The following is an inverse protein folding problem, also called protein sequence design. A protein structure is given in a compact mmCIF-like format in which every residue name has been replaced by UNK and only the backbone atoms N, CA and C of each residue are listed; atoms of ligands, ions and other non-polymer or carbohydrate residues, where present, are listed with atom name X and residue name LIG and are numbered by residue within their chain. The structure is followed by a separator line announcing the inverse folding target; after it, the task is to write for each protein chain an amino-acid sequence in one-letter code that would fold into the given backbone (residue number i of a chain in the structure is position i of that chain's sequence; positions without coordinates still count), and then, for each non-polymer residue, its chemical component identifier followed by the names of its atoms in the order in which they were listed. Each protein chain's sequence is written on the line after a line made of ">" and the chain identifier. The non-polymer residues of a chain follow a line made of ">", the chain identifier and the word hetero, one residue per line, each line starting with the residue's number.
data_IF_237148607121
#
_entry.id   IF_237148607121
#
_cell.length_a   1.000
_cell.length_b   1.000
_cell.length_c   1.000
_cell.angle_alpha   90.00
_cell.angle_beta   90.00
_cell.angle_gamma   90.00
#
_symmetry.space_group_name_H-M   'P 1'
#
loop_
_entity.id
_entity.type
_entity.pdbx_description
1 polymer ?
#
# COMPACT_ATOMS: atom_id res chain seq x y z
N UNK A 1 -19.43 -45.51 -27.72
CA UNK A 1 -17.91 -45.15 -27.47
C UNK A 1 -18.11 -43.54 -28.65
N UNK A 2 -18.34 -42.27 -28.11
CA UNK A 2 -17.64 -41.04 -29.38
C UNK A 2 -17.32 -39.93 -28.06
N UNK A 3 -16.10 -40.06 -28.26
CA UNK A 3 -15.40 -38.56 -27.88
C UNK A 3 -15.69 -37.36 -28.35
N UNK A 4 -16.10 -36.42 -27.18
CA UNK A 4 -16.17 -35.05 -28.05
C UNK A 4 -15.26 -34.58 -28.12
N UNK A 5 -15.27 -33.25 -29.58
CA UNK A 5 -14.22 -32.86 -30.01
C UNK A 5 -12.97 -31.92 -28.68
N UNK A 6 -11.97 -31.79 -29.07
CA UNK A 6 -11.20 -30.53 -28.05
C UNK A 6 -12.22 -29.15 -28.03
N UNK A 7 -11.20 -28.19 -27.16
CA UNK A 7 -12.07 -27.11 -26.97
C UNK A 7 -11.10 -26.26 -27.92
N UNK A 8 -11.71 -24.83 -28.73
CA UNK A 8 -10.08 -24.19 -29.24
C UNK A 8 -10.60 -23.01 -28.50
N UNK A 9 -9.65 -22.24 -28.30
CA UNK A 9 -9.33 -21.07 -27.35
C UNK A 9 -9.69 -19.97 -28.69
N UNK A 10 -10.85 -18.91 -27.98
CA UNK A 10 -11.56 -17.86 -28.98
C UNK A 10 -10.41 -17.07 -29.29
N UNK A 11 -10.35 -16.74 -30.55
CA UNK A 11 -9.17 -15.68 -30.90
C UNK A 11 -9.86 -14.42 -30.52
N UNK A 12 -9.01 -13.50 -29.83
CA UNK A 12 -9.71 -12.01 -29.46
C UNK A 12 -9.09 -11.31 -30.22
N UNK A 13 -9.82 -11.04 -31.19
CA UNK A 13 -10.02 -9.94 -32.09
C UNK A 13 -9.77 -8.26 -31.54
N UNK A 14 -8.27 -8.22 -31.15
CA UNK A 14 -7.95 -6.70 -31.29
C UNK A 14 -8.57 -5.77 -32.11
N UNK A 15 -9.92 -4.85 -32.08
CA UNK A 15 -10.04 -3.91 -32.94
C UNK A 15 -9.22 -2.37 -32.07
N UNK A 16 -8.18 -2.31 -32.79
CA UNK A 16 -7.76 -1.14 -32.42
C UNK A 16 -8.77 0.37 -32.66
N UNK A 17 -9.51 0.69 -32.02
CA UNK A 17 -10.58 1.73 -31.82
C UNK A 17 -9.93 2.53 -30.74
N UNK A 18 -9.07 3.65 -31.23
CA UNK A 18 -8.86 4.77 -30.13
C UNK A 18 -10.09 5.51 -29.64
N UNK A 19 -10.85 4.94 -28.58
CA UNK A 19 -12.27 6.02 -27.77
C UNK A 19 -11.40 6.14 -26.62
N UNK A 20 -11.47 7.88 -27.07
CA UNK A 20 -11.05 8.33 -25.90
C UNK A 20 -12.17 8.22 -24.71
N UNK A 21 -11.79 7.53 -23.66
CA UNK A 21 -12.42 7.04 -22.39
C UNK A 21 -12.70 8.59 -21.94
N UNK A 22 -14.38 8.76 -21.70
CA UNK A 22 -14.92 9.78 -20.94
C UNK A 22 -14.34 9.59 -19.15
N UNK A 23 -14.08 11.01 -19.14
CA UNK A 23 -13.29 11.38 -17.52
C UNK A 23 -14.48 10.31 -16.67
N UNK A 24 -14.54 8.98 -16.25
CA UNK A 24 -15.19 8.13 -14.77
C UNK A 24 -14.57 8.86 -14.00
N UNK A 25 -15.37 8.89 -12.61
CA UNK A 25 -15.24 9.69 -11.41
C UNK A 25 -14.14 8.45 -10.84
N UNK A 26 -12.75 9.72 -10.84
CA UNK A 26 -11.21 9.51 -9.99
C UNK A 26 -11.49 7.88 -9.92
N UNK A 27 -11.39 6.74 -10.38
CA UNK A 27 -10.89 5.71 -9.89
C UNK A 27 -10.10 5.74 -8.84
N UNK A 28 -10.57 5.20 -7.78
CA UNK A 28 -9.69 4.95 -6.56
C UNK A 28 -8.51 4.07 -6.72
N UNK A 29 -8.31 3.68 -7.63
CA UNK A 29 -7.71 2.99 -8.43
C UNK A 29 -6.45 3.28 -9.35
N UNK A 30 -5.48 4.66 -8.90
CA UNK A 30 -4.84 4.90 -9.76
C UNK A 30 -3.33 5.17 -9.66
N UNK A 31 -2.20 5.44 -10.48
CA UNK A 31 -0.62 5.32 -9.99
C UNK A 31 -0.67 6.76 -9.64
N UNK A 32 -1.65 7.46 -7.97
CA UNK A 32 -1.09 8.88 -7.96
C UNK A 32 -1.00 8.41 -6.47
N UNK A 33 -0.71 9.62 -5.23
CA UNK A 33 -0.46 9.51 -3.91
C UNK A 33 -1.94 10.41 -3.21
N UNK A 34 -2.03 10.08 -2.22
CA UNK A 34 -3.27 10.27 -1.72
C UNK A 34 -3.21 11.82 -1.70
N UNK A 35 -4.64 12.58 -1.69
CA UNK A 35 -4.96 13.63 -1.62
C UNK A 35 -4.49 14.05 0.00
N UNK A 36 -5.13 15.89 0.24
CA UNK A 36 -4.33 16.55 1.38
C UNK A 36 -6.06 15.67 2.48
N UNK A 37 -5.45 15.14 3.45
CA UNK A 37 -6.72 14.24 4.01
C UNK A 37 -7.66 15.29 4.68
N UNK A 38 -7.53 16.34 5.03
CA UNK A 38 -8.79 16.90 6.19
C UNK A 38 -9.64 17.62 4.96
N UNK A 39 -9.17 18.04 3.36
CA UNK A 39 -9.69 18.15 2.34
C UNK A 39 -10.41 17.10 2.32
N UNK A 40 -10.56 16.27 1.92
CA UNK A 40 -10.86 14.60 1.11
C UNK A 40 -11.97 14.46 2.09
N UNK A 41 -11.75 14.08 3.74
CA UNK A 41 -12.63 13.93 5.27
C UNK A 41 -13.78 15.09 4.14
N UNK A 42 -13.45 16.67 4.37
CA UNK A 42 -15.23 17.05 4.08
C UNK A 42 -15.75 16.88 2.70
N UNK A 43 -14.84 16.87 2.13
CA UNK A 43 -15.54 16.33 0.82
C UNK A 43 -16.50 15.08 0.48
N UNK A 44 -15.86 14.33 1.34
CA UNK A 44 -16.44 12.74 1.64
C UNK A 44 -17.80 12.67 2.09
N UNK A 45 -17.57 13.06 3.20
CA UNK A 45 -18.83 13.60 4.64
C UNK A 45 -19.80 14.38 3.80
N UNK A 46 -19.41 15.70 3.11
CA UNK A 46 -20.53 16.56 2.93
C UNK A 46 -21.36 15.42 1.37
N UNK A 47 -20.78 14.80 0.55
CA UNK A 47 -20.98 14.41 -0.74
C UNK A 47 -21.79 12.24 0.00
N UNK A 48 -21.71 11.78 0.95
CA UNK A 48 -22.14 10.85 1.82
C UNK A 48 -23.11 11.19 2.27
N UNK A 49 -22.89 12.44 3.23
CA UNK A 49 -24.13 12.42 3.85
C UNK A 49 -25.46 12.85 3.03
N UNK A 50 -25.66 13.84 2.00
CA UNK A 50 -26.53 14.37 1.17
C UNK A 50 -26.89 13.16 0.14
N UNK A 51 -26.00 12.44 -0.04
CA UNK A 51 -26.31 11.11 -1.64
C UNK A 51 -26.94 10.29 -0.77
N UNK A 52 -26.36 9.61 0.49
CA UNK A 52 -26.46 8.30 0.86
C UNK A 52 -27.04 8.67 2.41
N UNK A 53 -26.70 9.60 3.11
CA UNK A 53 -27.43 9.61 4.53
C UNK A 53 -26.39 8.98 5.49
N UNK A 54 -24.93 8.86 4.66
CA UNK A 54 -23.95 8.38 5.65
C UNK A 54 -23.15 8.82 6.46
N UNK A 55 -22.44 8.77 7.23
CA UNK A 55 -22.00 9.67 8.62
C UNK A 55 -20.95 8.87 8.72
N UNK A 56 -19.71 9.49 8.80
CA UNK A 56 -18.45 8.73 9.32
C UNK A 56 -17.50 9.79 10.23
N UNK A 57 -16.79 9.34 11.21
CA UNK A 57 -15.96 10.15 11.85
C UNK A 57 -14.80 10.65 11.25
N UNK A 58 -13.98 9.63 11.30
CA UNK A 58 -12.45 9.94 10.36
C UNK A 58 -12.68 9.65 8.62
N UNK A 59 -11.62 10.14 7.93
CA UNK A 59 -10.89 9.40 6.90
C UNK A 59 -9.45 9.13 6.88
N UNK A 60 -9.07 7.75 6.70
CA UNK A 60 -7.55 7.84 6.20
C UNK A 60 -7.32 7.98 4.83
N UNK A 61 -6.12 8.80 4.38
CA UNK A 61 -6.00 8.96 3.54
C UNK A 61 -4.06 8.30 3.33
N UNK A 62 -4.32 7.00 2.72
CA UNK A 62 -3.18 6.01 2.39
C UNK A 62 -3.04 5.86 0.74
N UNK A 63 -1.36 6.09 0.65
CA UNK A 63 -1.08 5.93 -0.39
C UNK A 63 -1.19 4.74 -0.75
N UNK A 64 -1.13 3.80 -1.87
CA UNK A 64 -1.33 2.63 -2.44
C UNK A 64 -0.09 1.81 -2.52
N UNK A 65 0.42 0.78 -1.84
CA UNK A 65 2.07 0.41 -1.68
C UNK A 65 1.63 -0.63 -2.78
N UNK A 66 3.25 -0.46 -3.70
CA UNK A 66 3.33 -1.21 -5.10
C UNK A 66 3.50 -2.40 -4.65
N UNK A 67 2.74 -3.35 -3.87
CA UNK A 67 2.96 -4.89 -3.67
C UNK A 67 1.53 -5.49 -3.75
N UNK A 68 1.32 -7.14 -4.09
CA UNK A 68 0.37 -7.81 -4.61
C UNK A 68 -0.35 -7.55 -5.88
N UNK A 69 -2.02 -7.02 -5.57
CA UNK A 69 -2.92 -6.75 -6.27
C UNK A 69 -2.58 -5.35 -7.08
N UNK A 70 -2.23 -4.67 -6.43
CA UNK A 70 -2.04 -3.08 -6.79
C UNK A 70 -0.61 -3.13 -7.75
N UNK A 71 0.28 -4.34 -7.31
CA UNK A 71 1.49 -4.55 -8.01
C UNK A 71 1.05 -5.24 -9.50
N UNK A 72 0.67 -6.32 -9.48
CA UNK A 72 0.14 -6.83 -10.78
C UNK A 72 -0.88 -5.63 -11.86
N UNK A 73 -1.44 -4.70 -11.19
CA UNK A 73 -2.49 -3.80 -11.43
C UNK A 73 -1.35 -2.81 -12.79
N UNK A 74 -0.60 -1.99 -11.62
CA UNK A 74 0.55 -1.33 -12.16
C UNK A 74 1.19 -2.08 -13.17
N UNK A 75 2.06 -2.95 -13.16
CA UNK A 75 2.47 -3.71 -14.10
C UNK A 75 1.48 -4.13 -15.87
N UNK A 76 -0.20 -4.55 -15.27
CA UNK A 76 -0.62 -5.01 -16.69
C UNK A 76 -0.86 -3.57 -16.96
N UNK A 77 -0.96 -2.48 -16.74
CA UNK A 77 -1.15 -1.20 -17.08
C UNK A 77 -0.14 -0.21 -17.50
N UNK A 78 1.08 -1.02 -17.32
CA UNK A 78 2.28 -0.29 -17.73
C UNK A 78 2.52 0.35 -17.17
N UNK A 79 1.99 1.20 -15.86
CA UNK A 79 2.43 2.04 -14.81
C UNK A 79 3.68 2.12 -13.82
N UNK A 80 3.83 1.05 -13.55
CA UNK A 80 4.72 0.20 -12.02
C UNK A 80 6.08 1.70 -11.97
N UNK A 81 6.91 1.30 -13.17
CA UNK A 81 7.96 2.36 -13.55
C UNK A 81 7.81 3.92 -13.23
N UNK A 82 6.96 4.48 -13.74
CA UNK A 82 6.16 5.94 -13.64
C UNK A 82 6.08 6.28 -12.05
N UNK A 83 5.63 5.09 -11.64
CA UNK A 83 4.84 4.68 -10.19
C UNK A 83 5.66 5.09 -8.76
N UNK A 84 7.12 4.19 -9.15
CA UNK A 84 7.46 4.08 -7.96
C UNK A 84 8.66 5.49 -8.14
N UNK A 85 9.20 5.68 -9.59
CA UNK A 85 9.83 7.23 -9.49
C UNK A 85 8.56 8.33 -8.88
N UNK A 86 7.89 8.32 -8.64
CA UNK A 86 6.79 9.01 -8.32
C UNK A 86 6.89 8.91 -6.80
N UNK A 87 7.11 7.87 -6.39
CA UNK A 87 7.33 7.44 -4.78
C UNK A 87 8.23 8.20 -4.44
N UNK A 88 9.68 7.86 -5.20
CA UNK A 88 10.83 7.87 -4.81
C UNK A 88 11.03 9.54 -4.95
N UNK A 89 10.57 10.51 -5.66
CA UNK A 89 10.58 11.90 -5.96
C UNK A 89 9.84 12.33 -5.36
N UNK A 90 9.02 12.06 -4.60
CA UNK A 90 7.93 12.49 -3.10
C UNK A 90 8.72 11.94 -2.02
N UNK A 91 9.52 11.40 -1.69
CA UNK A 91 10.08 11.50 -0.29
C UNK A 91 10.16 12.32 0.74
N UNK A 92 9.13 11.82 1.43
CA UNK A 92 9.34 13.03 2.20
C UNK A 92 10.43 12.73 4.11
N UNK A 93 11.43 13.81 4.14
CA UNK A 93 12.17 13.58 5.65
C UNK A 93 11.10 13.75 6.93
N UNK A 94 10.22 14.85 6.81
CA UNK A 94 8.75 15.30 7.44
C UNK A 94 8.03 13.78 8.06
N UNK A 95 7.97 12.88 7.41
CA UNK A 95 7.22 11.71 7.59
C UNK A 95 7.44 10.83 8.67
N UNK A 96 9.04 10.79 8.27
CA UNK A 96 9.66 9.44 8.95
C UNK A 96 9.33 9.26 10.32
N UNK A 97 9.39 10.32 11.45
CA UNK A 97 9.16 9.96 12.67
C UNK A 97 7.29 9.69 12.99
N UNK A 98 6.81 9.73 12.48
CA UNK A 98 5.09 9.24 11.85
C UNK A 98 4.99 7.59 11.70
N UNK A 99 6.06 7.29 11.17
CA UNK A 99 5.92 5.97 10.69
C UNK A 99 5.71 5.07 11.38
N UNK A 100 4.54 3.83 10.97
CA UNK A 100 4.35 3.24 12.29
C UNK A 100 5.73 1.89 12.19
N UNK A 101 7.16 1.73 11.41
CA UNK A 101 7.96 1.11 12.02
C UNK A 101 8.74 1.68 12.92
N UNK A 102 8.42 2.43 13.45
CA UNK A 102 9.43 3.10 14.39
C UNK A 102 8.48 2.64 15.72
N UNK A 103 7.75 2.76 15.79
CA UNK A 103 6.88 2.79 17.36
C UNK A 103 5.92 1.55 17.56
N UNK A 104 5.45 0.99 16.18
CA UNK A 104 4.90 0.03 16.28
C UNK A 104 5.88 -1.20 16.11
N UNK A 105 4.97 -2.96 16.21
CA UNK A 105 6.01 -4.21 15.98
C UNK A 105 4.48 -4.92 15.46
N UNK A 106 4.66 -5.56 14.35
CA UNK A 106 3.57 -6.63 13.79
C UNK A 106 4.41 -7.92 14.37
N UNK A 107 3.16 -8.82 15.17
CA UNK A 107 3.78 -10.48 15.19
C UNK A 107 2.95 -11.44 14.30
N UNK A 108 3.57 -11.94 13.80
CA UNK A 108 2.63 -13.20 13.23
C UNK A 108 2.04 -14.23 14.11
N UNK A 109 1.35 -15.09 13.94
CA UNK A 109 0.63 -16.15 14.57
C UNK A 109 1.72 -17.30 15.49
N UNK A 110 2.69 -17.27 14.27
CA UNK A 110 3.62 -17.96 14.85
C UNK A 110 4.71 -17.07 15.69
N UNK A 111 4.52 -16.08 15.96
CA UNK A 111 5.25 -15.49 16.91
C UNK A 111 6.27 -14.74 16.42
N UNK A 112 6.46 -14.57 14.92
CA UNK A 112 7.84 -14.00 14.36
C UNK A 112 7.41 -12.81 14.16
N UNK A 113 8.58 -11.80 14.26
CA UNK A 113 8.19 -10.09 14.64
C UNK A 113 8.85 -9.59 13.44
N UNK A 114 8.26 -8.59 13.01
CA UNK A 114 8.26 -7.35 11.79
C UNK A 114 8.05 -6.47 12.41
N UNK A 115 8.63 -5.22 11.55
CA UNK A 115 8.71 -3.63 12.08
C UNK A 115 7.10 -3.11 11.50
N UNK A 116 6.74 -3.35 10.46
CA UNK A 116 5.39 -3.46 10.25
C UNK A 116 4.11 -4.65 9.55
N UNK A 117 3.04 -3.99 9.39
CA UNK A 117 2.24 -4.80 8.56
C UNK A 117 2.78 -5.51 7.25
N UNK A 118 2.74 -4.53 6.84
CA UNK A 118 3.73 -4.90 5.20
C UNK A 118 4.73 -5.45 5.16
N UNK A 119 5.70 -5.46 6.06
CA UNK A 119 7.25 -6.35 6.44
C UNK A 119 6.27 -7.57 6.35
N UNK A 120 5.47 -7.88 7.08
CA UNK A 120 4.79 -9.19 7.82
C UNK A 120 4.32 -9.82 6.51
N UNK A 121 3.77 -8.91 5.57
CA UNK A 121 2.61 -9.19 4.55
C UNK A 121 3.88 -9.86 3.25
N UNK A 122 4.72 -8.92 3.28
CA UNK A 122 6.29 -9.37 2.27
C UNK A 122 7.29 -10.25 2.75
N UNK A 123 6.86 -10.96 4.15
CA UNK A 123 7.76 -11.81 5.03
C UNK A 123 9.51 -11.39 5.02
N UNK A 124 9.29 -9.97 5.23
CA UNK A 124 10.54 -9.32 5.66
C UNK A 124 10.56 -9.14 7.50
N UNK A 125 10.71 -10.34 8.18
CA UNK A 125 11.38 -10.39 8.86
C UNK A 125 12.54 -9.62 9.44
N UNK A 126 12.38 -9.30 10.75
CA UNK A 126 13.42 -9.07 12.03
C UNK A 126 14.45 -10.28 12.22
N UNK A 127 15.76 -9.88 11.79
CA UNK A 127 16.55 -10.49 12.55
C UNK A 127 17.50 -10.58 13.52
N UNK A 128 17.56 -11.79 14.34
CA UNK A 128 18.05 -11.48 15.82
C UNK A 128 20.04 -11.35 15.59
N UNK A 129 20.82 -10.76 16.87
CA UNK A 129 22.21 -10.96 16.46
C UNK A 129 22.56 -12.55 16.41
N UNK A 130 21.75 -13.14 16.17
CA UNK A 130 22.48 -15.25 16.04
C UNK A 130 21.85 -15.26 14.70
N UNK A 131 21.42 -14.32 13.77
CA UNK A 131 20.63 -14.24 12.62
C UNK A 131 19.92 -14.99 11.76
N UNK A 132 18.88 -15.15 13.18
CA UNK A 132 17.50 -16.02 13.40
C UNK A 132 16.32 -15.25 13.51
N UNK A 133 15.51 -15.90 12.80
CA UNK A 133 14.38 -14.78 12.82
C UNK A 133 14.08 -14.50 14.16
N UNK A 134 13.54 -13.25 14.56
CA UNK A 134 13.04 -12.51 15.80
C UNK A 134 12.09 -13.06 16.25
N UNK A 135 11.78 -14.29 17.17
CA UNK A 135 10.92 -14.46 18.10
C UNK A 135 9.97 -13.47 18.82
N UNK A 136 9.45 -13.29 19.55
CA UNK A 136 8.84 -12.40 19.94
C UNK A 136 8.62 -12.84 21.77
N UNK A 137 8.74 -14.36 22.26
CA UNK A 137 9.82 -14.76 23.44
C UNK A 137 10.92 -14.52 23.84
N UNK A 138 11.74 -14.04 22.48
CA UNK A 138 13.00 -13.79 22.89
C UNK A 138 13.09 -11.92 22.57
N UNK A 139 11.81 -11.28 22.57
CA UNK A 139 12.20 -10.22 22.60
C UNK A 139 12.60 -9.06 23.33
N UNK A 140 13.53 -8.58 23.32
CA UNK A 140 14.29 -7.29 24.30
C UNK A 140 13.75 -6.06 23.73
N UNK A 141 12.95 -4.95 24.24
CA UNK A 141 12.70 -3.71 24.22
C UNK A 141 13.91 -2.57 24.32
N UNK A 142 14.95 -3.39 24.56
CA UNK A 142 15.85 -2.04 24.46
C UNK A 142 17.18 -2.47 22.92
N UNK A 143 17.41 -3.74 22.79
CA UNK A 143 17.72 -4.12 21.57
C UNK A 143 16.69 -4.01 20.35
N UNK A 144 15.68 -3.67 20.28
CA UNK A 144 14.14 -3.19 19.78
C UNK A 144 14.79 -1.43 19.42
N UNK A 145 14.95 -1.27 19.79
CA UNK A 145 15.04 0.34 19.63
C UNK A 145 16.67 0.73 18.78
N UNK A 146 17.16 0.26 19.37
CA UNK A 146 18.50 0.19 18.61
C UNK A 146 18.68 -0.43 17.01
N UNK A 147 17.70 -1.30 16.95
CA UNK A 147 17.31 -2.12 15.52
C UNK A 147 17.57 -1.22 14.64
N UNK A 148 17.92 -1.79 13.19
CA UNK A 148 17.60 -1.32 12.12
C UNK A 148 16.56 -1.88 11.50
N UNK A 149 15.33 -0.76 11.17
CA UNK A 149 14.18 -1.32 10.45
C UNK A 149 14.47 -1.74 9.06
N UNK A 150 14.10 -2.49 9.11
CA UNK A 150 13.80 -3.37 7.32
C UNK A 150 13.36 -3.12 6.21
N UNK A 151 14.05 -2.48 5.73
CA UNK A 151 13.53 -1.44 4.53
C UNK A 151 13.50 -2.48 3.19
N UNK A 152 12.11 -1.97 2.20
CA UNK A 152 11.95 -2.45 0.85
C UNK A 152 11.34 -1.41 0.16
N UNK A 153 10.77 -1.50 -1.46
CA UNK A 153 10.26 -0.83 -1.83
C UNK A 153 8.98 -0.16 -1.82
N UNK A 154 8.06 -0.55 -0.82
CA UNK A 154 6.82 -0.45 -0.50
C UNK A 154 7.47 0.40 0.60
N UNK A 155 8.16 1.22 1.12
CA UNK A 155 8.32 1.93 1.98
C UNK A 155 8.31 3.15 1.42
N UNK A 156 8.38 3.29 0.24
CA UNK A 156 8.60 4.67 -0.43
C UNK A 156 6.61 5.54 -0.37
N UNK A 157 6.27 3.94 -0.20
CA UNK A 157 4.47 4.34 -0.17
C UNK A 157 4.27 5.44 1.32
N UNK A 158 5.00 4.63 2.19
CA UNK A 158 5.30 5.09 3.38
C UNK A 158 5.26 6.65 4.17
N UNK A 159 6.40 7.10 2.47
CA UNK A 159 7.28 7.99 2.85
C UNK A 159 6.83 9.09 1.92
N UNK A 160 6.62 8.89 0.84
CA UNK A 160 6.23 9.53 -0.28
C UNK A 160 4.70 10.63 -0.12
N UNK A 161 4.74 12.10 -0.40
CA UNK A 161 3.82 13.41 0.00
C UNK A 161 3.94 13.48 1.59
N UNK A 162 2.52 13.21 1.70
CA UNK A 162 2.52 13.48 2.77
C UNK A 162 2.58 12.37 4.22
N UNK A 163 3.25 11.77 3.88
CA UNK A 163 3.20 10.02 4.22
C UNK A 163 2.30 9.26 4.67
N UNK A 164 2.25 7.84 4.94
CA UNK A 164 1.13 7.41 5.55
C UNK A 164 1.57 6.40 6.41
N UNK A 165 0.38 5.92 7.56
CA UNK A 165 0.60 4.73 8.31
C UNK A 165 -0.73 4.36 8.58
N UNK A 166 -1.12 3.45 9.26
CA UNK A 166 -2.49 2.67 9.35
C UNK A 166 -3.28 3.95 10.19
N UNK A 167 -2.87 5.02 10.59
CA UNK A 167 -3.97 6.51 11.17
C UNK A 167 -3.83 7.16 10.28
N UNK A 168 -3.54 7.23 9.24
CA UNK A 168 -3.62 8.40 8.06
C UNK A 168 -1.98 8.90 7.65
N UNK A 169 -3.03 10.11 7.27
CA UNK A 169 -1.38 11.69 6.63
C UNK A 169 -0.49 11.41 7.69
N UNK A 170 0.79 11.43 7.80
CA UNK A 170 1.51 11.84 8.69
C UNK A 170 2.24 13.45 8.96
N UNK A 171 1.88 13.75 7.63
CA UNK A 171 2.37 15.37 7.81
C UNK A 171 1.05 15.98 7.33
N UNK A 172 0.99 16.92 7.80
CA UNK A 172 -0.41 18.21 7.31
C UNK A 172 0.45 19.66 7.26
#
# INVERSE_FOLDING_TARGET
>A
MDTPPPFRPAERIRSRTSVTQPAEPRSTRGAFLSGDQAAMEREWKEALSRIHGVRFDRLIALNNMPISRYLEWLEENDNLQAYVELLVNSFNPGSIEGLMCRNTISVSWEGRVYDCDFNQMLELGVINGQKEPLHIRDFDPESWAERRIVTGRHCFGCTAGAGSSCGGSLVE
#
